data_IF_159098421315
#
_entry.id   IF_159098421315
#
_cell.length_a   1.000
_cell.length_b   1.000
_cell.length_c   1.000
_cell.angle_alpha   90.00
_cell.angle_beta   90.00
_cell.angle_gamma   90.00
#
_symmetry.space_group_name_H-M   'P 1'
#
loop_
_entity.id
_entity.type
_entity.pdbx_description
1 polymer ?
#
# COMPACT_ATOMS: atom_id res chain seq x y z
N UNK A 1 63.00 -3.35 39.11
CA UNK A 1 63.06 -4.84 38.54
C UNK A 1 61.74 -5.56 39.22
N UNK A 2 60.61 -5.35 38.68
CA UNK A 2 59.45 -5.99 39.08
C UNK A 2 58.66 -6.40 37.75
N UNK A 3 58.96 -8.10 37.68
CA UNK A 3 58.00 -8.79 36.45
C UNK A 3 56.09 -8.95 36.62
N UNK A 4 55.86 -7.81 35.92
CA UNK A 4 54.44 -7.92 35.86
C UNK A 4 54.07 -9.59 34.60
N UNK A 5 54.05 -9.99 35.03
CA UNK A 5 53.57 -11.59 33.77
C UNK A 5 52.06 -11.78 34.39
N UNK A 6 50.95 -11.32 33.72
CA UNK A 6 49.37 -11.82 33.94
C UNK A 6 49.39 -12.39 32.72
N UNK A 7 49.48 -13.96 32.36
CA UNK A 7 48.42 -14.60 31.27
C UNK A 7 47.42 -14.77 31.79
N UNK A 8 46.35 -14.01 30.62
CA UNK A 8 45.17 -14.32 30.61
C UNK A 8 44.68 -15.16 30.07
N UNK A 9 44.12 -15.93 30.51
CA UNK A 9 43.56 -17.75 29.81
C UNK A 9 42.25 -17.25 29.48
N UNK A 10 41.65 -17.61 27.69
CA UNK A 10 40.48 -17.34 27.16
C UNK A 10 40.21 -18.49 27.59
N UNK A 11 38.81 -19.10 27.94
CA UNK A 11 38.11 -20.22 27.50
C UNK A 11 37.79 -20.30 26.12
N UNK A 12 37.86 -21.70 25.72
CA UNK A 12 37.86 -22.28 24.61
C UNK A 12 36.02 -22.71 24.70
N UNK A 13 35.51 -22.01 23.46
CA UNK A 13 33.91 -22.33 23.65
C UNK A 13 34.05 -22.80 21.87
N UNK A 14 34.61 -24.36 21.72
CA UNK A 14 33.82 -25.48 21.05
C UNK A 14 32.99 -25.96 21.18
N UNK A 15 31.89 -25.72 20.54
CA UNK A 15 30.19 -26.67 20.10
C UNK A 15 29.08 -26.60 19.98
N UNK A 16 29.09 -26.38 19.18
CA UNK A 16 27.22 -26.60 18.79
C UNK A 16 27.18 -25.52 17.63
N UNK A 17 27.06 -26.65 16.53
CA UNK A 17 26.50 -26.00 15.43
C UNK A 17 24.79 -27.11 15.45
N UNK A 18 23.99 -26.03 15.89
CA UNK A 18 22.26 -26.73 15.49
C UNK A 18 21.76 -25.53 14.67
N UNK A 19 21.78 -26.49 13.65
CA UNK A 19 20.28 -25.28 12.50
C UNK A 19 18.96 -25.11 13.06
N UNK A 20 18.77 -23.79 13.34
CA UNK A 20 17.26 -23.62 13.53
C UNK A 20 16.99 -23.45 12.50
N UNK A 21 15.82 -23.89 11.92
CA UNK A 21 14.54 -24.60 10.56
C UNK A 21 14.35 -22.87 10.51
N UNK A 22 14.09 -22.74 9.41
CA UNK A 22 12.77 -21.49 8.82
C UNK A 22 11.61 -21.84 9.58
N UNK A 23 10.93 -20.85 9.90
CA UNK A 23 9.12 -20.59 10.52
C UNK A 23 8.45 -20.26 9.28
N UNK A 24 8.64 -21.15 8.48
CA UNK A 24 7.28 -21.50 7.33
C UNK A 24 7.27 -22.17 7.16
N UNK A 25 6.26 -22.57 8.06
CA UNK A 25 5.15 -23.89 7.53
C UNK A 25 4.79 -24.70 9.16
N UNK A 26 3.33 -23.86 9.21
CA UNK A 26 2.44 -24.90 9.99
C UNK A 26 1.71 -24.09 10.63
N UNK A 27 -0.06 -23.73 9.69
CA UNK A 27 -1.20 -23.31 10.52
C UNK A 27 -2.13 -24.18 9.96
N UNK A 28 -2.45 -25.12 9.19
CA UNK A 28 -3.45 -26.02 9.29
C UNK A 28 -4.37 -26.56 10.18
N UNK A 29 -5.38 -25.89 10.01
CA UNK A 29 -6.87 -26.44 11.03
C UNK A 29 -6.96 -26.65 12.30
N UNK A 30 -7.33 -26.32 13.38
CA UNK A 30 -9.03 -26.76 13.90
C UNK A 30 -9.61 -25.93 14.77
N UNK A 31 -11.11 -26.19 14.60
CA UNK A 31 -11.66 -25.80 15.80
C UNK A 31 -13.04 -24.81 15.48
N UNK A 32 -13.77 -25.39 15.17
CA UNK A 32 -15.67 -25.13 15.37
C UNK A 32 -15.91 -24.68 17.34
N UNK A 33 -16.38 -23.93 17.79
CA UNK A 33 -17.09 -23.67 18.88
C UNK A 33 -17.87 -22.58 18.78
N UNK A 34 -19.37 -22.67 18.44
CA UNK A 34 -19.91 -21.07 18.61
C UNK A 34 -20.20 -20.60 20.32
N UNK A 35 -21.10 -19.81 20.80
CA UNK A 35 -21.90 -19.58 21.33
C UNK A 35 -22.40 -17.86 21.24
N UNK A 36 -23.66 -18.08 21.29
CA UNK A 36 -24.57 -16.92 21.12
C UNK A 36 -24.84 -15.68 22.21
N UNK A 37 -25.43 -14.49 22.21
CA UNK A 37 -25.70 -13.90 22.85
C UNK A 37 -26.29 -12.35 22.53
N UNK A 38 -27.58 -12.00 22.59
CA UNK A 38 -27.92 -10.51 22.53
C UNK A 38 -27.88 -9.82 23.29
N UNK A 39 -27.18 -8.13 22.82
CA UNK A 39 -28.80 -7.52 23.16
C UNK A 39 -27.75 -5.52 22.52
N UNK A 40 -28.67 -5.47 22.29
CA UNK A 40 -29.30 -3.83 22.55
C UNK A 40 -27.85 -2.62 22.99
N UNK A 41 -27.97 -1.64 22.48
CA UNK A 41 -26.98 -0.60 22.87
C UNK A 41 -27.17 0.70 22.38
N UNK A 42 -27.67 0.88 21.41
CA UNK A 42 -27.99 2.59 20.30
C UNK A 42 -29.40 2.99 20.41
N UNK A 43 -28.61 3.54 21.85
CA UNK A 43 -29.83 4.74 22.59
C UNK A 43 -28.72 5.41 23.39
N UNK A 44 -27.73 6.24 23.46
CA UNK A 44 -27.31 7.25 24.06
C UNK A 44 -26.04 7.61 24.13
N UNK A 45 -25.60 8.68 23.27
CA UNK A 45 -24.39 9.33 23.36
C UNK A 45 -24.94 10.78 22.31
N UNK A 46 -25.72 11.35 22.70
CA UNK A 46 -26.13 13.45 22.22
C UNK A 46 -26.02 14.10 23.32
N UNK A 47 -24.45 14.62 23.88
CA UNK A 47 -24.92 15.89 24.69
C UNK A 47 -25.28 16.98 23.89
N UNK A 48 -26.19 17.87 24.47
CA UNK A 48 -26.88 19.34 24.40
C UNK A 48 -25.82 20.36 23.71
N UNK A 49 -25.58 20.58 23.05
CA UNK A 49 -25.10 22.26 22.86
C UNK A 49 -24.15 22.81 22.03
N UNK A 50 -24.45 22.56 20.74
CA UNK A 50 -23.50 23.72 19.44
C UNK A 50 -24.73 24.33 19.17
N UNK A 51 -24.72 25.67 19.20
CA UNK A 51 -25.88 26.64 18.89
C UNK A 51 -24.25 27.29 17.60
N UNK A 52 -24.74 27.26 16.38
CA UNK A 52 -24.52 28.16 15.30
C UNK A 52 -23.96 29.47 16.05
N UNK A 53 -23.13 30.21 15.27
CA UNK A 53 -22.44 31.59 16.00
C UNK A 53 -21.26 32.36 15.16
N UNK A 54 -21.15 32.65 14.09
CA UNK A 54 -20.42 33.04 13.23
C UNK A 54 -19.32 34.25 13.83
N UNK A 55 -18.07 34.28 13.14
CA UNK A 55 -17.20 35.63 13.61
C UNK A 55 -16.19 35.52 12.66
N UNK A 56 -15.62 36.38 11.88
CA UNK A 56 -15.06 36.13 10.64
C UNK A 56 -13.58 37.12 11.53
N UNK A 57 -12.49 36.82 10.91
CA UNK A 57 -11.16 37.95 11.96
C UNK A 57 -10.48 37.93 10.45
N UNK A 58 -9.94 39.10 10.15
CA UNK A 58 -8.69 39.83 9.18
C UNK A 58 -7.69 39.67 9.58
N UNK A 59 -6.44 39.64 8.59
CA UNK A 59 -5.23 39.79 8.91
C UNK A 59 -4.56 40.38 7.62
N UNK A 60 -4.09 41.70 7.88
CA UNK A 60 -3.24 42.07 6.95
C UNK A 60 -1.60 41.91 7.03
N UNK A 61 -1.33 42.09 6.16
CA UNK A 61 0.57 42.36 5.97
C UNK A 61 1.49 41.35 5.45
N UNK A 62 2.83 42.06 5.36
CA UNK A 62 3.53 41.80 4.08
C UNK A 62 5.01 41.21 3.91
N UNK A 63 4.76 40.05 2.65
CA UNK A 63 6.01 39.50 2.76
C UNK A 63 5.92 38.76 1.54
N UNK A 64 6.31 39.17 0.52
CA UNK A 64 6.33 38.90 -1.14
C UNK A 64 7.66 38.21 -0.89
N UNK A 65 7.85 37.21 -1.92
CA UNK A 65 9.32 36.42 -2.22
C UNK A 65 8.93 34.89 -2.18
N UNK A 66 7.32 34.54 -2.24
CA UNK A 66 7.23 32.43 -1.85
C UNK A 66 6.34 32.35 -3.36
N UNK A 67 6.11 33.50 -4.47
CA UNK A 67 4.97 33.44 -4.94
C UNK A 67 4.89 32.54 -6.06
N UNK A 68 6.08 32.10 -6.66
CA UNK A 68 6.37 31.00 -7.41
C UNK A 68 6.30 29.51 -6.79
N UNK A 69 6.37 29.31 -5.23
CA UNK A 69 6.24 28.00 -5.29
C UNK A 69 4.67 27.86 -4.94
N UNK A 70 4.30 28.57 -4.45
CA UNK A 70 2.80 28.92 -3.73
C UNK A 70 1.43 28.46 -5.52
N UNK A 71 2.15 29.21 -6.44
CA UNK A 71 1.34 29.01 -7.32
C UNK A 71 1.83 27.55 -8.05
N UNK A 72 2.65 26.36 -7.79
CA UNK A 72 2.37 25.21 -7.62
C UNK A 72 1.61 24.47 -6.90
N UNK A 73 1.39 25.09 -5.42
CA UNK A 73 1.05 24.29 -4.68
C UNK A 73 -0.48 24.81 -4.80
N UNK A 74 -0.95 25.97 -5.36
CA UNK A 74 -2.41 25.99 -5.87
C UNK A 74 -2.96 25.58 -7.09
N UNK A 75 -2.06 24.93 -7.33
CA UNK A 75 -2.17 24.29 -9.47
C UNK A 75 -2.91 22.95 -8.67
N UNK A 76 -2.05 22.49 -7.69
CA UNK A 76 -2.55 20.84 -6.56
C UNK A 76 -3.90 21.25 -5.86
N UNK A 77 -3.39 22.14 -4.82
CA UNK A 77 -4.79 22.75 -4.00
C UNK A 77 -6.22 22.62 -4.73
N UNK A 78 -6.04 23.13 -6.23
CA UNK A 78 -7.38 23.69 -7.09
C UNK A 78 -8.00 22.09 -7.43
N UNK A 79 -7.33 21.32 -7.65
CA UNK A 79 -8.11 19.91 -7.74
C UNK A 79 -8.46 18.94 -6.41
N UNK A 80 -7.85 19.69 -5.13
CA UNK A 80 -8.51 19.12 -3.61
C UNK A 80 -9.89 20.04 -3.21
N UNK A 81 -9.62 21.36 -3.50
CA UNK A 81 -10.73 22.49 -3.17
C UNK A 81 -12.25 22.07 -3.97
N UNK A 82 -12.04 21.99 -5.21
CA UNK A 82 -13.12 22.02 -6.04
C UNK A 82 -14.02 20.41 -5.67
N UNK A 83 -13.61 19.24 -4.55
CA UNK A 83 -14.58 18.24 -4.65
C UNK A 83 -15.41 18.91 -2.88
N UNK A 84 -15.36 20.52 -2.69
CA UNK A 84 -15.96 20.51 -1.55
C UNK A 84 -17.47 20.26 -1.73
N UNK A 85 -17.96 18.55 -1.71
CA UNK A 85 -19.59 18.69 -0.85
C UNK A 85 -19.31 17.45 0.10
N UNK A 86 -20.23 17.50 1.47
CA UNK A 86 -20.02 16.94 2.58
C UNK A 86 -20.10 15.37 2.60
N UNK A 87 -19.14 14.77 2.81
CA UNK A 87 -19.63 13.39 2.90
C UNK A 87 -20.19 12.89 4.04
N UNK A 88 -21.08 12.78 4.36
CA UNK A 88 -22.09 11.85 5.03
C UNK A 88 -22.09 10.64 4.24
N UNK A 89 -20.98 10.04 4.89
CA UNK A 89 -20.72 8.22 4.42
C UNK A 89 -21.97 7.58 2.92
N UNK A 90 -21.04 8.38 1.91
CA UNK A 90 -21.11 7.43 0.55
C UNK A 90 -19.92 6.88 -0.17
N UNK A 91 -19.68 5.52 -0.10
CA UNK A 91 -18.97 4.96 -0.97
C UNK A 91 -18.46 5.62 -1.95
N UNK A 92 -17.21 5.21 -2.57
CA UNK A 92 -16.86 5.74 -3.68
C UNK A 92 -17.68 5.25 -5.14
N UNK A 93 -18.51 5.75 -5.66
CA UNK A 93 -19.52 5.17 -6.71
C UNK A 93 -18.70 4.60 -7.98
N UNK A 94 -17.57 4.80 -7.73
CA UNK A 94 -16.43 4.33 -8.63
C UNK A 94 -15.46 2.89 -8.15
N UNK A 95 -15.66 2.93 -7.03
CA UNK A 95 -14.60 1.92 -6.39
C UNK A 95 -15.28 0.40 -6.86
N UNK A 96 -14.20 -0.37 -7.66
CA UNK A 96 -14.65 -1.55 -7.96
C UNK A 96 -15.25 -2.17 -7.26
N UNK A 97 -16.04 -3.10 -7.20
CA UNK A 97 -16.64 -3.86 -6.23
C UNK A 97 -15.70 -4.93 -5.34
N UNK A 98 -15.58 -4.32 -4.24
CA UNK A 98 -14.83 -5.48 -2.85
C UNK A 98 -15.87 -6.49 -2.93
N UNK A 99 -14.77 -7.69 -2.48
CA UNK A 99 -15.10 -9.10 -2.39
C UNK A 99 -14.88 -9.45 -0.92
N UNK A 100 -15.28 -10.50 -0.06
CA UNK A 100 -14.73 -11.03 1.01
C UNK A 100 -14.21 -11.76 0.78
N UNK A 101 -12.62 -11.94 1.72
CA UNK A 101 -11.71 -12.75 1.96
C UNK A 101 -11.83 -13.32 3.42
N UNK A 102 -11.59 -14.47 3.17
CA UNK A 102 -11.17 -15.42 5.18
C UNK A 102 -9.66 -14.90 4.97
N UNK A 103 -8.91 -15.19 3.71
CA UNK A 103 -7.85 -15.27 3.88
C UNK A 103 -7.09 -14.62 2.51
N UNK A 104 -6.52 -13.73 2.63
CA UNK A 104 -5.59 -12.80 1.18
C UNK A 104 -4.35 -12.24 1.49
N UNK A 105 -3.50 -12.46 0.11
CA UNK A 105 -2.24 -12.08 0.24
C UNK A 105 -1.90 -11.38 -0.88
N UNK A 106 -1.21 -10.08 -1.03
CA UNK A 106 -0.79 -9.28 -2.27
C UNK A 106 0.42 -8.82 -2.77
N UNK A 107 1.16 -8.52 -3.25
CA UNK A 107 2.62 -8.34 -3.49
C UNK A 107 2.53 -7.34 -4.84
N UNK A 108 3.31 -6.01 -4.34
CA UNK A 108 3.95 -5.00 -6.05
C UNK A 108 5.21 -5.14 -5.55
N UNK A 109 5.82 -5.96 -6.61
CA UNK A 109 7.22 -5.71 -6.41
C UNK A 109 8.19 -4.87 -6.63
N UNK A 110 7.76 -3.72 -7.51
CA UNK A 110 8.10 -2.64 -9.01
C UNK A 110 8.98 -3.01 -9.90
N UNK A 111 8.38 -3.41 -10.85
CA UNK A 111 8.45 -3.89 -12.30
C UNK A 111 8.73 -4.69 -12.13
N UNK A 112 7.80 -6.16 -12.71
CA UNK A 112 6.63 -5.76 -13.10
C UNK A 112 5.30 -6.31 -12.15
N UNK A 113 5.95 -7.45 -11.53
CA UNK A 113 5.17 -8.33 -10.61
C UNK A 113 3.73 -7.84 -9.94
N UNK A 114 2.81 -7.97 -10.17
CA UNK A 114 2.00 -7.45 -9.11
C UNK A 114 1.72 -9.01 -9.02
N UNK A 115 1.02 -9.59 -7.68
CA UNK A 115 0.65 -10.65 -7.68
C UNK A 115 -0.94 -10.66 -6.57
N UNK A 116 -1.72 -11.74 -6.46
CA UNK A 116 -3.05 -11.43 -5.66
C UNK A 116 -2.84 -12.76 -5.11
N UNK A 117 -3.64 -13.44 -3.92
CA UNK A 117 -3.98 -15.20 -4.02
C UNK A 117 -5.05 -14.85 -2.56
N UNK A 118 -6.18 -15.02 -2.92
CA UNK A 118 -7.22 -15.19 -1.46
C UNK A 118 -8.64 -16.26 -1.78
N UNK A 119 -9.07 -16.34 -0.43
CA UNK A 119 -9.89 -17.09 -0.66
C UNK A 119 -11.38 -16.86 -0.19
N UNK A 120 -11.97 -16.71 -1.08
CA UNK A 120 -13.79 -16.25 -1.52
C UNK A 120 -14.62 -16.48 -1.28
N UNK A 121 -15.66 -16.44 -1.03
CA UNK A 121 -16.95 -16.76 -0.81
C UNK A 121 -16.81 -17.41 -2.30
N UNK A 122 -16.88 -17.28 -3.09
CA UNK A 122 -17.08 -17.44 -4.32
C UNK A 122 -16.19 -18.66 -5.37
N UNK A 123 -15.04 -18.60 -3.93
CA UNK A 123 -13.27 -19.95 -4.25
C UNK A 123 -12.30 -18.92 -4.41
N UNK A 124 -11.19 -19.73 -4.79
CA UNK A 124 -10.14 -19.33 -4.36
C UNK A 124 -9.96 -18.31 -6.29
N UNK A 125 -9.29 -17.17 -5.42
CA UNK A 125 -8.64 -16.05 -6.51
C UNK A 125 -7.12 -16.10 -6.31
N UNK A 126 -6.67 -16.46 -7.27
CA UNK A 126 -4.98 -15.94 -7.51
C UNK A 126 -4.61 -15.70 -9.12
N UNK A 127 -3.58 -14.50 -9.11
CA UNK A 127 -3.09 -14.28 -10.26
C UNK A 127 -1.73 -13.51 -10.17
N UNK A 128 -0.91 -13.50 -11.75
CA UNK A 128 0.14 -12.61 -11.11
C UNK A 128 0.21 -12.15 -12.63
N UNK A 129 0.62 -11.03 -12.74
CA UNK A 129 0.38 -9.66 -13.76
C UNK A 129 1.61 -8.71 -13.86
N UNK A 130 1.64 -8.25 -15.10
CA UNK A 130 2.85 -7.65 -15.28
C UNK A 130 2.28 -5.83 -15.27
N UNK A 131 2.74 -4.73 -14.41
CA UNK A 131 2.51 -3.56 -14.70
C UNK A 131 3.55 -2.55 -14.06
N UNK A 132 3.42 -1.78 -15.82
CA UNK A 132 4.66 -0.55 -15.46
C UNK A 132 4.14 0.75 -14.59
N UNK A 133 2.76 0.63 -14.58
CA UNK A 133 2.32 2.00 -13.46
C UNK A 133 1.93 2.16 -12.42
N UNK A 134 1.88 3.40 -12.09
CA UNK A 134 1.40 3.78 -10.76
C UNK A 134 0.09 3.12 -10.24
N UNK A 135 -0.38 2.79 -9.09
CA UNK A 135 -1.31 2.57 -8.61
C UNK A 135 -1.94 3.11 -7.70
N UNK A 136 -3.12 4.07 -8.20
CA UNK A 136 -3.47 5.15 -7.30
C UNK A 136 -4.16 4.29 -6.31
N UNK A 137 -4.88 3.11 -6.61
CA UNK A 137 -5.90 1.78 -5.96
C UNK A 137 -4.97 0.48 -5.63
N UNK A 138 -4.00 0.82 -5.17
CA UNK A 138 -3.57 -1.23 -5.67
C UNK A 138 -3.92 -2.21 -4.87
N UNK A 139 -4.58 -1.54 -3.79
CA UNK A 139 -5.87 -2.64 -2.78
C UNK A 139 -6.30 -1.73 -1.66
N UNK A 140 -7.51 -2.13 -1.72
CA UNK A 140 -8.54 -0.99 -0.90
C UNK A 140 -8.77 -1.97 -0.03
N UNK A 141 -9.62 -1.88 0.99
CA UNK A 141 -10.61 -2.42 2.29
C UNK A 141 -11.37 -1.18 2.99
N UNK A 142 -13.12 -1.13 3.00
CA UNK A 142 -13.97 -0.70 3.54
C UNK A 142 -14.91 -1.32 4.81
N UNK A 143 -13.96 -2.33 5.00
CA UNK A 143 -14.29 -3.17 6.53
C UNK A 143 -13.69 -2.77 7.37
N UNK A 144 -12.49 -2.12 7.30
CA UNK A 144 -11.60 -1.26 8.17
C UNK A 144 -12.34 0.21 8.71
N UNK A 145 -12.67 0.08 9.51
CA UNK A 145 -13.46 1.73 10.15
C UNK A 145 -12.91 3.11 9.68
N UNK A 146 -13.27 3.73 8.74
CA UNK A 146 -13.04 5.33 7.82
C UNK A 146 -12.14 4.34 6.94
N UNK A 147 -11.82 3.26 6.59
CA UNK A 147 -11.17 2.84 5.12
C UNK A 147 -9.34 2.49 5.40
N UNK A 148 -9.46 1.62 4.63
CA UNK A 148 -8.01 1.47 4.31
C UNK A 148 -7.58 1.43 2.89
N UNK A 149 -6.12 1.92 2.42
CA UNK A 149 -5.94 2.05 1.17
C UNK A 149 -4.30 1.82 1.05
N UNK A 150 -4.12 1.54 0.12
CA UNK A 150 -2.35 1.45 -0.71
C UNK A 150 -2.76 1.92 -2.00
N UNK A 151 -1.54 3.08 -2.25
CA UNK A 151 -1.17 3.02 -3.35
C UNK A 151 0.36 3.01 -3.60
N UNK A 152 0.56 3.26 -4.80
CA UNK A 152 1.84 3.38 -5.23
C UNK A 152 2.38 4.43 -6.60
N UNK A 153 3.38 5.19 -6.36
CA UNK A 153 3.91 6.18 -7.32
C UNK A 153 5.57 5.20 -7.97
N UNK A 154 4.81 5.62 -9.38
CA UNK A 154 6.32 4.95 -10.40
C UNK A 154 7.57 5.60 -10.63
N UNK A 155 8.99 5.04 -10.70
CA UNK A 155 9.55 5.48 -11.06
C UNK A 155 9.64 6.28 -12.35
N UNK A 156 9.96 6.96 -12.97
CA UNK A 156 10.71 7.13 -14.13
C UNK A 156 11.06 5.66 -15.05
N UNK A 157 10.66 5.89 -16.36
CA UNK A 157 11.18 4.51 -16.90
C UNK A 157 12.27 4.54 -17.38
N UNK A 158 13.62 3.84 -17.10
CA UNK A 158 14.76 3.74 -17.36
C UNK A 158 15.18 3.14 -19.10
N UNK A 159 16.78 3.17 -19.00
CA UNK A 159 16.88 3.01 -20.52
C UNK A 159 15.98 1.97 -21.40
N UNK A 160 15.63 0.98 -20.34
CA UNK A 160 15.44 -0.44 -21.06
C UNK A 160 13.79 -0.30 -21.08
N UNK A 161 13.12 0.72 -20.54
CA UNK A 161 11.70 1.19 -20.16
C UNK A 161 10.99 0.51 -19.03
N UNK A 162 11.75 0.35 -18.08
CA UNK A 162 11.34 -0.42 -16.63
C UNK A 162 11.42 0.34 -15.77
N UNK A 163 10.06 0.79 -15.22
CA UNK A 163 9.49 1.26 -13.90
C UNK A 163 9.14 0.55 -12.89
N UNK A 164 10.03 1.13 -11.34
CA UNK A 164 9.92 0.52 -9.95
C UNK A 164 8.17 1.53 -9.52
N UNK A 165 8.51 0.79 -8.32
CA UNK A 165 7.66 1.75 -7.20
C UNK A 165 8.21 2.61 -6.66
N UNK A 166 9.06 4.37 -6.87
CA UNK A 166 9.52 5.20 -6.39
C UNK A 166 8.84 5.34 -4.39
N UNK A 167 7.77 5.18 -4.20
CA UNK A 167 7.19 5.16 -3.41
C UNK A 167 5.72 4.19 -3.29
N UNK A 168 5.46 3.87 -1.84
CA UNK A 168 4.16 3.40 -1.63
C UNK A 168 3.76 3.87 -0.64
N UNK A 169 2.59 4.54 -0.49
CA UNK A 169 1.58 5.09 0.65
C UNK A 169 0.95 4.15 1.39
N UNK A 170 0.09 4.18 2.74
CA UNK A 170 -1.00 3.44 3.51
C UNK A 170 -0.94 4.65 3.84
N UNK A 171 -2.99 4.47 3.73
CA UNK A 171 -3.70 5.48 4.33
C UNK A 171 -4.44 4.61 4.70
N UNK A 172 -5.19 5.55 6.18
CA UNK A 172 -5.95 4.53 7.07
C UNK A 172 -6.77 5.85 7.96
N UNK A 173 -8.00 4.96 8.39
CA UNK A 173 -8.82 6.53 8.85
C UNK A 173 -9.15 7.26 8.09
N UNK A 174 -10.27 7.09 7.26
CA UNK A 174 -10.51 8.51 6.42
C UNK A 174 -9.40 9.09 6.07
N UNK A 175 -8.26 8.82 5.62
CA UNK A 175 -7.14 9.77 5.26
C UNK A 175 -7.05 10.69 6.87
N UNK A 176 -6.92 10.29 7.97
CA UNK A 176 -6.68 10.77 8.93
C UNK A 176 -5.39 9.97 8.94
N UNK A 177 -5.16 9.19 8.86
CA UNK A 177 -3.33 8.57 8.92
C UNK A 177 -3.19 8.55 7.70
N UNK A 178 -2.04 8.52 7.15
CA UNK A 178 -1.47 8.65 5.43
C UNK A 178 0.26 8.32 6.21
N UNK A 179 0.97 7.07 5.79
CA UNK A 179 2.18 6.88 5.79
C UNK A 179 2.73 6.47 4.48
N UNK A 180 3.94 6.97 3.92
CA UNK A 180 4.41 7.20 3.24
C UNK A 180 6.13 6.42 3.19
N UNK A 181 6.05 5.25 2.28
CA UNK A 181 8.06 5.14 2.43
C UNK A 181 8.71 5.21 0.60
N UNK A 182 9.80 5.57 0.83
CA UNK A 182 10.12 6.03 -0.53
C UNK A 182 11.26 5.01 -0.47
N UNK A 183 11.75 4.83 -2.18
CA UNK A 183 12.83 3.68 -2.41
C UNK A 183 14.18 4.35 -1.82
N UNK A 184 14.12 5.51 -1.06
CA UNK A 184 15.65 6.08 -0.19
C UNK A 184 15.44 5.53 1.28
N UNK A 185 14.23 4.60 1.28
CA UNK A 185 14.28 3.62 2.32
C UNK A 185 13.59 4.66 3.86
N UNK A 186 13.13 5.91 3.59
CA UNK A 186 12.74 6.89 4.61
C UNK A 186 10.90 6.55 4.56
N UNK A 187 10.66 6.77 5.68
CA UNK A 187 9.40 6.81 6.12
C UNK A 187 8.88 8.04 6.70
N UNK A 188 7.46 8.39 6.23
CA UNK A 188 6.90 9.36 6.59
C UNK A 188 5.51 9.13 7.55
N UNK A 189 5.05 9.93 8.59
CA UNK A 189 4.10 8.74 9.16
C UNK A 189 2.98 10.67 9.26
N UNK A 190 1.89 10.99 8.83
CA UNK A 190 1.40 11.93 9.07
C UNK A 190 -0.15 11.52 9.92
N UNK A 191 -0.59 11.84 10.90
CA UNK A 191 -1.57 11.64 11.53
C UNK A 191 -2.20 13.02 11.72
N UNK A 192 -3.55 13.47 11.06
CA UNK A 192 -3.83 14.35 11.07
C UNK A 192 -3.87 15.58 10.60
N UNK A 193 -2.69 15.70 9.96
CA UNK A 193 -1.54 16.51 9.07
C UNK A 193 -0.57 17.23 9.75
N UNK A 194 -0.02 16.26 11.19
CA UNK A 194 0.92 16.61 11.92
C UNK A 194 1.86 15.54 11.29
N UNK A 195 3.13 15.27 11.38
CA UNK A 195 4.42 14.46 10.66
C UNK A 195 5.06 13.87 12.43
N UNK A 196 4.96 12.79 12.86
CA UNK A 196 4.70 11.87 13.38
C UNK A 196 6.19 11.29 13.31
N UNK A 197 7.64 11.62 14.34
CA UNK A 197 8.76 10.65 13.96
C UNK A 197 8.47 9.94 14.51
N UNK A 198 8.99 8.47 13.73
CA UNK A 198 9.43 7.18 14.30
C UNK A 198 10.99 6.98 13.87
N UNK A 199 11.75 6.67 14.69
CA UNK A 199 12.82 6.01 14.79
C UNK A 199 12.61 4.11 14.36
N UNK A 200 14.02 3.92 13.26
CA UNK A 200 13.74 2.67 13.10
C UNK A 200 14.52 1.60 14.51
N UNK A 201 13.61 0.50 14.54
CA UNK A 201 13.53 -0.20 15.29
C UNK A 201 12.40 -0.06 16.28
N UNK A 202 11.46 1.24 16.26
CA UNK A 202 10.78 1.57 17.00
C UNK A 202 9.15 0.89 16.59
N UNK A 203 7.78 1.33 17.29
CA UNK A 203 6.60 0.78 17.02
C UNK A 203 6.21 2.36 17.57
N UNK A 204 4.88 2.34 16.94
CA UNK A 204 3.75 3.25 17.35
C UNK A 204 2.46 3.01 16.97
N UNK A 205 2.11 2.65 18.21
CA UNK A 205 0.49 2.43 17.95
C UNK A 205 -0.44 3.60 18.46
N UNK A 206 -1.38 3.55 17.34
CA UNK A 206 -2.59 4.16 17.48
C UNK A 206 -3.87 4.19 17.65
N UNK A 207 -5.20 4.22 17.62
CA UNK A 207 -6.42 3.77 18.09
C UNK A 207 -6.73 2.96 16.52
N UNK A 208 -6.65 1.68 16.48
CA UNK A 208 -6.90 0.89 15.78
C UNK A 208 -6.08 0.45 14.50
N UNK A 209 -4.90 0.86 14.91
CA UNK A 209 -3.58 0.71 14.29
C UNK A 209 -2.86 0.42 14.85
N UNK A 210 -1.22 -0.16 14.42
CA UNK A 210 -0.20 -0.02 14.98
C UNK A 210 0.96 -0.10 13.76
N UNK A 211 1.81 0.65 13.77
CA UNK A 211 3.19 1.24 12.81
C UNK A 211 4.61 0.58 13.39
N UNK A 212 4.99 -0.28 12.64
CA UNK A 212 6.68 -0.56 13.16
C UNK A 212 7.46 -0.40 12.10
N UNK A 213 8.60 0.48 12.62
CA UNK A 213 9.63 0.72 11.64
C UNK A 213 10.48 -0.19 11.94
N UNK A 214 11.08 -1.17 11.56
CA UNK A 214 11.85 -2.52 11.83
C UNK A 214 13.09 -1.88 11.41
N UNK A 215 13.71 -2.79 12.18
CA UNK A 215 15.30 -2.35 12.53
C UNK A 215 16.03 -2.52 10.94
N UNK A 216 15.44 -3.62 10.10
CA UNK A 216 16.16 -3.93 8.82
C UNK A 216 15.57 -2.73 7.68
N UNK A 217 14.91 -1.66 8.12
CA UNK A 217 14.58 -0.49 7.57
C UNK A 217 12.94 -0.74 7.16
N UNK A 218 12.28 -1.58 6.89
CA UNK A 218 10.94 -2.26 6.44
C UNK A 218 9.90 -1.58 7.73
N UNK A 219 8.91 -0.93 6.69
CA UNK A 219 8.03 -0.32 7.35
C UNK A 219 6.68 -1.60 7.56
N UNK A 220 5.93 -1.60 8.94
CA UNK A 220 4.89 -2.45 9.01
C UNK A 220 3.62 -1.65 9.31
N UNK A 221 2.28 -2.32 8.96
CA UNK A 221 1.16 -1.47 9.47
C UNK A 221 0.31 -2.29 9.82
N UNK A 222 -0.24 -2.77 10.51
CA UNK A 222 -0.94 -3.37 11.28
C UNK A 222 -2.55 -2.69 11.58
N UNK A 223 -3.33 -3.31 10.57
CA UNK A 223 -5.06 -2.53 11.33
C UNK A 223 -5.91 -3.41 11.34
N UNK A 224 -6.81 -3.40 12.20
CA UNK A 224 -7.80 -4.45 12.92
C UNK A 224 -9.10 -3.49 12.75
N UNK A 225 -10.38 -4.21 12.14
CA UNK A 225 -11.56 -4.00 12.41
C UNK A 225 -12.34 -3.37 13.80
N UNK A 226 -11.70 -4.38 14.72
CA UNK A 226 -12.58 -4.35 15.89
C UNK A 226 -13.44 -5.18 15.79
N UNK A 227 -13.73 -6.20 15.07
CA UNK A 227 -14.45 -7.36 14.87
C UNK A 227 -13.85 -8.89 14.37
N UNK A 228 -12.54 -9.02 14.52
CA UNK A 228 -11.56 -10.01 13.81
C UNK A 228 -11.40 -10.05 12.55
N UNK A 229 -11.55 -9.25 12.08
CA UNK A 229 -10.67 -8.96 10.74
C UNK A 229 -9.59 -7.91 10.88
N UNK A 230 -8.38 -8.39 10.12
CA UNK A 230 -7.27 -7.42 9.82
C UNK A 230 -6.06 -7.48 8.93
N UNK A 231 -5.55 -6.38 8.45
CA UNK A 231 -4.77 -6.12 7.60
C UNK A 231 -3.44 -5.79 8.03
N UNK A 232 -2.10 -6.65 7.82
CA UNK A 232 -1.05 -6.35 8.05
C UNK A 232 0.10 -6.01 6.56
N UNK A 233 0.19 -4.60 6.35
CA UNK A 233 0.77 -4.26 5.22
C UNK A 233 2.66 -4.19 5.54
N UNK A 234 3.77 -4.25 4.75
CA UNK A 234 4.72 -4.35 4.52
C UNK A 234 5.07 -3.75 3.09
N UNK A 235 5.57 -2.47 3.93
CA UNK A 235 6.50 -2.12 2.77
C UNK A 235 8.34 -1.91 2.87
N UNK A 236 9.38 -2.34 2.29
CA UNK A 236 10.22 -2.87 1.87
C UNK A 236 11.17 -1.91 1.22
N UNK A 237 12.50 -1.82 1.21
CA UNK A 237 13.14 -1.35 0.09
C UNK A 237 13.91 -2.81 -0.62
N UNK A 238 13.89 -2.40 -1.84
CA UNK A 238 14.39 -3.77 -2.53
C UNK A 238 16.23 -3.55 -3.51
N UNK A 239 16.23 -2.25 -3.38
CA UNK A 239 17.58 -1.21 -4.00
C UNK A 239 17.12 -0.91 -5.15
N UNK A 240 15.99 -0.91 -5.60
CA UNK A 240 15.58 0.08 -7.25
C UNK A 240 14.32 0.12 -6.97
N UNK A 241 13.35 0.18 -5.88
CA UNK A 241 11.95 0.70 -5.62
C UNK A 241 11.96 0.23 -4.49
N UNK A 242 10.09 0.48 -4.17
CA UNK A 242 9.54 -0.22 -2.66
C UNK A 242 8.47 -1.85 -3.00
N UNK A 243 9.22 -2.60 -2.29
CA UNK A 243 7.97 -3.34 -2.21
C UNK A 243 7.33 -3.21 -1.68
N UNK A 244 5.93 -3.96 -1.88
CA UNK A 244 4.50 -3.75 -1.14
C UNK A 244 4.40 -5.30 -0.93
N UNK A 245 4.11 -6.11 0.46
CA UNK A 245 3.60 -6.84 0.73
C UNK A 245 2.09 -7.05 1.57
N UNK A 246 1.16 -7.11 1.56
CA UNK A 246 -0.41 -7.39 2.07
C UNK A 246 -0.72 -8.20 2.48
N UNK A 247 -1.32 -8.80 3.83
CA UNK A 247 -1.78 -9.98 4.24
C UNK A 247 -3.43 -9.63 5.14
N UNK A 248 -4.40 -10.26 4.77
CA UNK A 248 -5.42 -9.86 5.18
C UNK A 248 -6.18 -11.14 5.33
N UNK A 249 -7.15 -10.97 6.82
CA UNK A 249 -7.69 -11.66 6.55
C UNK A 249 -8.97 -11.63 7.46
N UNK A 250 -10.29 -11.88 7.14
CA UNK A 250 -12.00 -11.54 7.12
C UNK A 250 -12.50 -10.23 6.94
N UNK A 251 -11.64 -9.57 5.49
CA UNK A 251 -12.09 -8.39 5.03
C UNK A 251 -12.26 -8.39 3.75
N UNK A 252 -13.51 -7.35 3.52
CA UNK A 252 -13.44 -6.77 2.12
C UNK A 252 -12.31 -6.35 1.72
N UNK A 253 -12.56 -6.90 0.85
CA UNK A 253 -11.12 -6.06 -0.34
C UNK A 253 -11.56 -5.88 -2.12
N UNK A 254 -10.83 -5.22 -2.14
CA UNK A 254 -10.70 -4.52 -3.62
C UNK A 254 -9.46 -3.86 -4.26
N UNK A 255 -9.32 -2.90 -5.26
CA UNK A 255 -8.72 -2.66 -5.75
C UNK A 255 -7.85 -3.23 -7.38
N UNK A 256 -6.65 -2.64 -7.93
CA UNK A 256 -5.96 -2.91 -8.53
C UNK A 256 -5.45 -4.49 -8.55
N UNK A 257 -4.97 -5.09 -6.98
CA UNK A 257 -4.01 -6.71 -7.23
C UNK A 257 -5.91 -7.54 -6.93
N UNK A 258 -6.72 -7.12 -6.50
CA UNK A 258 -8.18 -8.06 -6.49
C UNK A 258 -8.63 -7.98 -7.85
N UNK A 259 -8.36 -7.01 -8.94
CA UNK A 259 -9.05 -6.76 -10.00
C UNK A 259 -8.36 -7.59 -11.20
N UNK A 260 -7.00 -7.48 -11.20
CA UNK A 260 -6.19 -8.20 -12.17
C UNK A 260 -6.07 -9.50 -11.64
N UNK A 261 -6.20 -10.22 -10.30
CA UNK A 261 -6.42 -12.00 -10.38
C UNK A 261 -7.56 -11.98 -10.64
N UNK A 262 -8.29 -11.43 -11.18
CA UNK A 262 -9.66 -11.86 -11.70
C UNK A 262 -9.85 -11.37 -13.35
N UNK A 263 -8.82 -11.09 -13.92
CA UNK A 263 -8.95 -11.03 -15.22
C UNK A 263 -7.64 -11.97 -15.55
N UNK A 264 -8.23 -13.13 -16.22
CA UNK A 264 -7.44 -14.04 -16.42
C UNK A 264 -6.45 -13.58 -17.51
N UNK A 265 -4.91 -14.31 -17.50
CA UNK A 265 -3.96 -13.73 -18.48
C UNK A 265 -4.54 -13.62 -19.76
N UNK A 266 -3.83 -11.96 -20.42
CA UNK A 266 -4.89 -11.89 -21.56
C UNK A 266 -4.44 -13.00 -22.25
N UNK A 267 -5.46 -12.89 -23.13
CA UNK A 267 -5.11 -13.97 -24.36
C UNK A 267 -4.34 -13.61 -25.36
N UNK A 268 -3.00 -14.06 -25.17
CA UNK A 268 -2.26 -14.16 -26.40
C UNK A 268 -3.07 -13.91 -27.78
N UNK A 269 -3.24 -13.47 -28.20
CA UNK A 269 -3.65 -13.44 -29.98
C UNK A 269 -2.63 -13.63 -30.60
N UNK A 270 -2.47 -14.99 -30.17
CA UNK A 270 -1.47 -15.91 -31.47
C UNK A 270 -1.96 -16.54 -32.45
N UNK A 271 -2.71 -15.63 -32.87
CA UNK A 271 -3.16 -15.73 -34.32
C UNK A 271 -2.07 -15.49 -35.32
N UNK A 272 -0.93 -16.01 -36.41
CA UNK A 272 -0.10 -15.61 -37.00
C UNK A 272 -0.17 -13.94 -37.30
N UNK A 273 0.51 -13.01 -37.28
CA UNK A 273 0.37 -11.46 -37.69
C UNK A 273 -0.24 -11.66 -39.36
N UNK A 274 -1.38 -11.35 -39.53
CA UNK A 274 -0.88 -11.18 -41.22
C UNK A 274 -0.45 -10.12 -42.09
N UNK A 275 0.73 -10.89 -42.49
CA UNK A 275 1.77 -10.06 -43.31
C UNK A 275 1.09 -9.74 -44.59
N UNK A 276 0.96 -8.36 -44.50
CA UNK A 276 0.33 -7.56 -45.74
C UNK A 276 1.01 -8.49 -46.94
N UNK A 277 0.23 -8.94 -48.02
CA UNK A 277 0.75 -9.16 -49.29
C UNK A 277 2.28 -8.07 -50.12
N UNK A 278 2.98 -8.59 -50.26
CA UNK A 278 4.24 -7.90 -50.96
C UNK A 278 3.56 -6.69 -51.46
N UNK A 279 3.37 -5.44 -51.20
CA UNK A 279 3.08 -4.04 -52.73
C UNK A 279 4.06 -4.64 -53.52
N UNK A 280 3.60 -5.25 -55.16
CA UNK A 280 4.71 -5.03 -56.27
C UNK A 280 4.38 -4.07 -56.83
N UNK A 281 5.44 -3.06 -56.69
CA UNK A 281 5.79 -1.92 -57.02
C UNK A 281 6.27 -1.92 -58.82
N UNK A 282 4.77 -1.49 -59.82
CA UNK A 282 5.21 -2.10 -61.46
C UNK A 282 6.10 -1.24 -61.72
N UNK A 283 7.45 -1.85 -62.07
CA UNK A 283 8.30 -1.30 -62.72
C UNK A 283 7.97 -0.48 -63.48
N UNK A 284 8.92 0.64 -63.19
CA UNK A 284 9.13 1.98 -63.84
C UNK A 284 9.49 1.21 -65.72
N UNK A 285 8.86 0.89 -66.60
CA UNK A 285 9.97 1.59 -68.18
C UNK A 285 10.56 2.11 -68.27
N UNK A 286 11.93 1.73 -68.46
CA UNK A 286 12.36 3.13 -68.99
C UNK A 286 12.92 3.09 -70.08
N UNK A 287 12.49 3.88 -71.17
CA UNK A 287 12.32 3.96 -72.51
C UNK A 287 13.51 4.21 -72.69
N UNK A 288 14.31 3.80 -73.96
CA UNK A 288 15.97 4.08 -74.43
C UNK A 288 15.28 5.09 -75.57
N UNK A 289 15.71 6.21 -75.27
CA UNK A 289 16.37 7.14 -76.99
C UNK A 289 16.98 6.85 -77.42
#
# INVERSE_FOLDING_TARGET
MLDFNTQTTLPNFLGGLSSIADPLQAFENSGTLGNAGSNDGIARLLPPGFSEGGGGFPIPGPLGGISNLLMQLIGMLGALLNGGGMPTGAGNPTAPPENYFSNAGGASTGDPHLSFSGQSSTGNVSGTWDSMSGHGDLLDSDSIPGGFSISTIPTAPNAQGITYNASASVTTNGGGTVLTYGADGNATISQNGNTTALARGQNLSLPGEAVSWNADGSLQVNVDDGNGGNIVTTLSRNGQGVDVRAHAQNLDLGGDLVTGATQGPPQRIGGPIPVPPPIFNPRIRYTRL
#
